data_IF_934035375187
#
_entry.id   IF_934035375187
#
_cell.length_a   1.000
_cell.length_b   1.000
_cell.length_c   1.000
_cell.angle_alpha   90.00
_cell.angle_beta   90.00
_cell.angle_gamma   90.00
#
_symmetry.space_group_name_H-M   'P 1'
#
loop_
_entity.id
_entity.type
_entity.pdbx_description
1 polymer ?
#
# COMPACT_ATOMS: atom_id res chain seq x y z
N UNK A 1 32.87 -20.24 -14.48
CA UNK A 1 32.33 -20.51 -16.00
C UNK A 1 30.89 -20.54 -15.60
N UNK A 2 30.59 -21.96 -15.36
CA UNK A 2 28.88 -22.17 -15.33
C UNK A 2 28.01 -20.91 -14.88
N UNK A 3 28.42 -20.32 -13.62
CA UNK A 3 27.68 -18.91 -13.32
C UNK A 3 27.51 -18.01 -14.37
N UNK A 4 28.39 -17.92 -14.80
CA UNK A 4 28.91 -16.94 -16.12
C UNK A 4 27.68 -17.53 -17.30
N UNK A 5 27.69 -18.87 -17.54
CA UNK A 5 27.30 -19.52 -18.65
C UNK A 5 25.65 -19.57 -18.63
N UNK A 6 25.32 -20.05 -17.65
CA UNK A 6 23.62 -19.08 -16.96
C UNK A 6 23.09 -17.62 -16.84
N UNK A 7 24.27 -16.96 -16.11
CA UNK A 7 23.78 -15.91 -16.69
C UNK A 7 23.86 -15.73 -18.14
N UNK A 8 24.31 -15.45 -19.02
CA UNK A 8 24.49 -15.36 -20.59
C UNK A 8 23.25 -16.34 -20.88
N UNK A 9 22.93 -17.02 -20.94
CA UNK A 9 21.79 -18.11 -20.96
C UNK A 9 20.79 -17.37 -20.85
N UNK A 10 20.66 -16.47 -19.66
CA UNK A 10 18.98 -15.83 -19.35
C UNK A 10 19.25 -14.88 -19.39
N UNK A 11 20.03 -13.88 -20.02
CA UNK A 11 20.38 -12.64 -20.99
C UNK A 11 20.36 -13.20 -22.50
N UNK A 12 20.42 -14.13 -22.73
CA UNK A 12 19.85 -14.60 -24.10
C UNK A 12 19.07 -14.76 -24.04
N UNK A 13 17.77 -14.87 -23.01
CA UNK A 13 16.55 -16.02 -23.18
C UNK A 13 15.65 -14.29 -23.18
N UNK A 14 15.90 -13.30 -22.44
CA UNK A 14 15.96 -12.04 -22.18
C UNK A 14 15.45 -11.31 -23.33
N UNK A 15 16.88 -10.98 -24.36
CA UNK A 15 17.09 -10.74 -25.85
C UNK A 15 15.95 -11.61 -26.80
N UNK A 16 16.03 -12.93 -26.65
CA UNK A 16 14.72 -13.52 -27.31
C UNK A 16 13.53 -12.72 -27.31
N UNK A 17 12.84 -12.98 -25.79
CA UNK A 17 11.50 -12.15 -25.51
C UNK A 17 11.38 -11.34 -25.86
N UNK A 18 12.71 -10.21 -26.27
CA UNK A 18 12.40 -9.00 -26.67
C UNK A 18 12.30 -8.78 -28.09
N UNK A 19 11.48 -8.94 -28.89
CA UNK A 19 11.42 -8.80 -30.39
C UNK A 19 12.25 -7.65 -31.23
N UNK A 20 13.23 -8.55 -32.08
CA UNK A 20 14.20 -7.58 -32.55
C UNK A 20 14.05 -6.06 -33.18
N UNK A 21 12.66 -6.27 -33.53
CA UNK A 21 11.81 -5.16 -34.21
C UNK A 21 11.72 -3.67 -32.86
N UNK A 22 11.52 -4.62 -31.50
CA UNK A 22 11.19 -3.23 -30.06
C UNK A 22 12.60 -3.29 -29.62
N UNK A 23 13.67 -3.95 -29.72
CA UNK A 23 15.17 -3.11 -29.69
C UNK A 23 16.03 -2.49 -30.82
N UNK A 24 15.19 -2.45 -31.85
CA UNK A 24 15.56 -0.90 -32.91
C UNK A 24 14.87 0.34 -32.53
N UNK A 25 13.73 -0.30 -31.54
CA UNK A 25 12.88 1.21 -31.60
C UNK A 25 13.12 1.61 -30.16
N UNK A 26 13.25 1.18 -28.93
CA UNK A 26 13.30 1.36 -27.29
C UNK A 26 14.45 1.08 -26.95
N UNK A 27 15.87 0.93 -27.93
CA UNK A 27 16.94 0.61 -26.94
C UNK A 27 17.87 1.77 -26.46
N UNK A 28 17.64 3.14 -27.14
CA UNK A 28 18.16 4.37 -26.92
C UNK A 28 17.09 5.15 -25.46
N UNK A 29 15.85 4.65 -25.49
CA UNK A 29 14.82 4.70 -24.70
C UNK A 29 15.25 4.06 -23.00
N UNK A 30 15.27 2.93 -23.33
CA UNK A 30 15.94 1.53 -22.51
C UNK A 30 17.34 2.30 -21.36
N UNK A 31 18.23 2.39 -22.42
CA UNK A 31 19.88 2.92 -21.52
C UNK A 31 20.04 3.73 -21.21
N UNK A 32 18.66 5.10 -21.42
CA UNK A 32 18.67 6.24 -20.46
C UNK A 32 17.38 5.74 -19.32
N UNK A 33 16.29 5.45 -19.22
CA UNK A 33 15.89 4.61 -18.13
C UNK A 33 17.00 3.74 -16.85
N UNK A 34 18.36 3.48 -17.66
CA UNK A 34 18.91 2.33 -16.95
C UNK A 34 19.78 3.52 -16.67
N UNK A 35 20.13 4.39 -17.11
CA UNK A 35 21.14 5.82 -16.18
C UNK A 35 20.39 6.35 -14.97
N UNK A 36 19.05 6.56 -15.48
CA UNK A 36 18.12 6.90 -14.18
C UNK A 36 17.67 6.29 -13.06
N UNK A 37 18.45 5.04 -13.06
CA UNK A 37 17.87 3.83 -12.45
C UNK A 37 16.49 3.06 -12.47
N UNK A 38 15.86 3.34 -13.68
CA UNK A 38 14.33 2.43 -13.81
C UNK A 38 14.77 1.56 -14.50
N UNK A 39 14.39 0.18 -14.23
CA UNK A 39 14.65 -0.99 -14.50
C UNK A 39 13.49 -1.56 -15.47
N UNK A 40 13.41 -1.59 -16.92
CA UNK A 40 12.15 -2.03 -17.13
C UNK A 40 12.56 -2.58 -18.74
N UNK A 41 11.38 -3.51 -19.43
CA UNK A 41 11.12 -3.95 -20.49
C UNK A 41 9.91 -3.51 -20.95
N UNK A 42 8.81 -3.00 -20.11
CA UNK A 42 7.75 -2.92 -20.62
C UNK A 42 7.51 -1.63 -21.23
N UNK A 43 6.79 -1.30 -23.39
CA UNK A 43 6.42 -0.49 -23.43
C UNK A 43 5.61 1.01 -23.01
N UNK A 44 5.18 0.52 -21.97
CA UNK A 44 4.21 1.61 -21.39
C UNK A 44 4.95 2.30 -20.59
N UNK A 45 6.62 1.75 -20.02
CA UNK A 45 7.21 2.53 -19.20
C UNK A 45 8.25 3.43 -19.94
N UNK A 46 8.36 2.62 -21.08
CA UNK A 46 9.37 3.33 -22.11
C UNK A 46 9.01 4.56 -22.68
N UNK A 47 7.19 4.69 -22.87
CA UNK A 47 6.68 5.98 -23.60
C UNK A 47 6.33 6.81 -22.37
N UNK A 48 5.74 6.57 -21.26
CA UNK A 48 6.01 7.50 -19.86
C UNK A 48 7.38 7.83 -19.86
N UNK A 49 8.29 7.61 -20.07
CA UNK A 49 9.67 7.94 -19.64
C UNK A 49 9.71 8.84 -21.02
N UNK A 50 9.45 8.56 -22.02
CA UNK A 50 9.75 9.77 -23.69
C UNK A 50 8.74 10.43 -23.12
N UNK A 51 7.50 10.90 -22.48
CA UNK A 51 6.86 11.81 -22.46
C UNK A 51 7.89 12.72 -20.82
N UNK A 52 8.70 12.06 -20.04
CA UNK A 52 9.11 12.38 -19.08
C UNK A 52 10.45 13.48 -19.58
N UNK A 53 11.31 12.95 -20.65
CA UNK A 53 12.20 13.51 -21.68
C UNK A 53 11.91 14.92 -22.21
N UNK A 54 10.79 14.50 -22.54
CA UNK A 54 9.98 15.79 -23.53
C UNK A 54 10.07 16.78 -22.48
N UNK A 55 9.53 16.89 -21.32
CA UNK A 55 8.85 17.56 -20.89
C UNK A 55 10.01 18.17 -19.50
N UNK A 56 10.86 17.36 -19.55
CA UNK A 56 11.96 18.00 -18.20
C UNK A 56 12.69 19.13 -18.34
N UNK A 57 12.87 19.90 -19.75
CA UNK A 57 13.67 20.90 -20.35
C UNK A 57 12.25 22.14 -19.89
N UNK A 58 11.39 21.66 -19.50
CA UNK A 58 9.98 22.63 -19.24
C UNK A 58 10.26 23.03 -18.02
N UNK A 59 9.32 23.85 -17.45
CA UNK A 59 8.65 24.08 -15.78
C UNK A 59 7.52 23.67 -15.91
N UNK A 60 6.66 23.12 -16.64
CA UNK A 60 5.44 22.59 -16.72
C UNK A 60 5.03 21.76 -15.09
N UNK A 61 4.07 21.93 -14.43
CA UNK A 61 3.92 21.00 -13.35
C UNK A 61 3.68 19.72 -13.81
N UNK A 62 4.31 18.43 -13.09
CA UNK A 62 3.80 17.55 -13.74
C UNK A 62 2.91 15.99 -12.56
N UNK A 63 2.13 15.31 -13.31
CA UNK A 63 1.60 14.50 -11.94
C UNK A 63 1.27 13.23 -12.31
N UNK A 64 2.13 12.68 -11.73
CA UNK A 64 2.15 10.98 -11.11
C UNK A 64 1.39 10.27 -10.97
N UNK A 65 0.61 9.67 -11.99
CA UNK A 65 -0.68 8.32 -11.29
C UNK A 65 -0.27 7.04 -11.86
N UNK A 66 -0.50 6.73 -10.67
CA UNK A 66 -0.61 5.19 -10.74
C UNK A 66 -0.47 4.08 -8.79
N UNK A 67 -0.28 2.98 -9.23
CA UNK A 67 -0.47 2.43 -7.68
C UNK A 67 0.78 3.02 -6.63
N UNK A 68 0.68 2.53 -5.27
CA UNK A 68 1.62 2.29 -4.72
C UNK A 68 2.78 1.70 -4.69
N UNK A 69 4.29 2.32 -4.85
CA UNK A 69 5.20 1.33 -5.40
C UNK A 69 5.20 0.66 -7.04
N UNK A 70 4.99 1.71 -7.88
CA UNK A 70 4.78 1.87 -9.14
C UNK A 70 6.61 1.95 -9.44
N UNK A 71 6.96 3.15 -8.92
CA UNK A 71 8.06 3.38 -9.10
C UNK A 71 8.33 5.82 -9.58
N UNK A 72 7.20 5.76 -9.12
CA UNK A 72 6.69 7.20 -9.16
C UNK A 72 7.51 8.16 -8.95
N UNK A 73 8.24 7.77 -7.22
CA UNK A 73 9.50 8.75 -7.25
C UNK A 73 10.66 8.45 -8.24
N UNK A 74 11.22 7.17 -8.51
CA UNK A 74 11.91 7.48 -9.54
C UNK A 74 11.98 7.84 -11.05
N UNK A 75 10.42 8.21 -11.18
CA UNK A 75 9.93 9.22 -12.16
C UNK A 75 10.20 10.40 -11.81
N UNK A 76 10.10 10.96 -10.82
CA UNK A 76 10.09 12.27 -10.80
C UNK A 76 11.66 12.30 -10.39
N UNK A 77 12.56 11.96 -9.76
CA UNK A 77 14.00 11.92 -9.51
C UNK A 77 14.54 12.20 -11.14
N UNK A 78 13.95 11.16 -11.95
CA UNK A 78 14.67 11.00 -13.40
C UNK A 78 14.09 11.97 -14.16
N UNK A 79 12.89 13.12 -14.19
CA UNK A 79 12.03 14.79 -14.45
C UNK A 79 13.46 15.51 -13.85
N UNK A 80 13.79 15.35 -12.52
CA UNK A 80 14.56 16.63 -12.09
C UNK A 80 15.69 16.55 -12.56
N UNK A 81 16.46 15.24 -12.76
CA UNK A 81 18.13 15.07 -13.43
C UNK A 81 18.10 15.65 -14.96
N UNK A 82 16.98 15.34 -15.61
CA UNK A 82 16.85 15.64 -17.01
C UNK A 82 16.12 17.04 -17.56
N UNK A 83 16.32 17.86 -16.30
CA UNK A 83 15.79 19.26 -16.04
C UNK A 83 16.65 20.01 -16.05
N UNK A 84 16.66 21.40 -16.20
CA UNK A 84 17.87 22.32 -16.10
C UNK A 84 17.62 23.16 -14.94
N UNK A 85 17.00 22.26 -14.17
CA UNK A 85 17.43 22.74 -12.86
C UNK A 85 18.49 22.12 -11.49
N UNK A 86 19.27 22.24 -11.40
CA UNK A 86 20.95 22.44 -10.38
C UNK A 86 20.70 22.55 -9.20
N UNK A 87 19.43 22.97 -8.52
CA UNK A 87 19.25 22.75 -7.29
C UNK A 87 18.40 21.68 -6.57
N UNK A 88 18.25 21.61 -5.31
CA UNK A 88 17.93 20.17 -4.54
C UNK A 88 16.53 20.06 -5.04
N UNK A 89 16.65 18.57 -5.13
CA UNK A 89 15.23 17.64 -5.35
C UNK A 89 14.52 17.28 -3.93
N UNK A 90 13.53 17.63 -3.51
CA UNK A 90 13.02 18.17 -1.81
C UNK A 90 11.91 17.15 -2.57
N UNK A 91 12.06 15.86 -1.54
CA UNK A 91 10.55 14.94 -1.58
C UNK A 91 9.78 15.16 -0.76
N UNK A 92 8.63 15.22 -0.40
CA UNK A 92 7.51 15.04 0.70
C UNK A 92 6.43 14.17 0.53
N UNK A 93 6.64 13.48 1.49
CA UNK A 93 4.90 12.54 1.89
C UNK A 93 4.35 13.00 2.54
N UNK A 94 3.32 13.38 1.55
CA UNK A 94 2.04 14.15 2.16
C UNK A 94 1.21 13.61 2.96
N UNK A 95 1.28 12.02 2.85
CA UNK A 95 0.47 11.30 4.14
C UNK A 95 1.38 11.01 5.45
N UNK A 96 2.55 10.85 5.21
CA UNK A 96 3.61 11.04 6.28
C UNK A 96 3.86 12.00 7.04
N UNK A 97 3.22 13.45 7.46
CA UNK A 97 3.29 14.26 7.87
C UNK A 97 1.68 14.30 9.01
N UNK A 98 2.24 14.25 10.40
CA UNK A 98 0.76 14.86 11.02
C UNK A 98 0.15 16.13 10.81
N UNK A 99 -0.81 15.83 10.64
CA UNK A 99 -1.82 16.58 10.14
C UNK A 99 -1.88 18.50 10.37
N UNK A 100 -1.54 18.49 12.25
CA UNK A 100 -1.28 19.55 12.47
C UNK A 100 0.08 20.50 12.08
N UNK A 101 0.94 19.78 11.31
CA UNK A 101 1.98 19.72 11.20
C UNK A 101 2.43 20.15 9.70
N UNK A 102 1.47 20.05 8.94
CA UNK A 102 1.60 20.22 7.23
C UNK A 102 2.06 21.33 6.81
N UNK A 103 1.46 22.20 7.23
CA UNK A 103 1.31 23.68 7.15
C UNK A 103 3.27 24.04 7.44
N UNK A 104 3.25 23.35 8.46
CA UNK A 104 4.71 24.37 9.13
C UNK A 104 5.75 23.73 8.38
N UNK A 105 5.49 22.40 7.89
CA UNK A 105 6.26 21.82 7.17
C UNK A 105 6.38 22.17 5.93
N UNK A 106 5.15 22.16 5.04
CA UNK A 106 5.66 22.80 3.70
C UNK A 106 5.69 24.52 3.57
N UNK A 107 5.54 25.35 4.00
CA UNK A 107 5.40 26.41 3.93
C UNK A 107 6.45 26.96 4.90
N UNK A 108 6.45 26.48 6.30
CA UNK A 108 7.55 27.37 7.33
C UNK A 108 6.88 27.79 8.18
N UNK A 109 7.16 28.16 9.07
CA UNK A 109 6.87 28.61 9.93
C UNK A 109 7.73 29.69 10.53
N UNK A 110 7.33 31.19 10.97
CA UNK A 110 8.25 32.02 12.01
C UNK A 110 7.84 31.96 13.52
N UNK A 111 8.50 32.34 14.12
CA UNK A 111 8.85 32.40 16.12
C UNK A 111 7.53 33.48 16.36
N UNK A 112 6.63 32.65 16.68
CA UNK A 112 5.38 33.48 17.06
C UNK A 112 4.01 33.38 17.00
N UNK A 113 4.08 32.88 15.33
CA UNK A 113 2.90 32.27 14.84
C UNK A 113 1.86 31.42 15.37
N UNK A 114 2.53 30.53 16.45
CA UNK A 114 1.43 30.16 17.01
C UNK A 114 2.23 29.51 18.35
N UNK A 115 1.17 29.00 19.84
CA UNK A 115 2.26 28.89 20.80
C UNK A 115 2.99 27.71 20.94
N UNK A 116 4.41 27.83 20.69
CA UNK A 116 5.15 26.82 20.51
C UNK A 116 6.07 27.31 19.32
N UNK A 117 5.27 27.82 18.64
CA UNK A 117 6.42 27.91 17.26
C UNK A 117 7.78 28.42 17.07
N UNK A 118 8.85 27.32 16.80
CA UNK A 118 10.19 27.60 16.46
C UNK A 118 10.38 27.99 14.75
N UNK A 119 11.31 29.21 14.57
CA UNK A 119 11.26 29.64 13.26
C UNK A 119 11.53 28.33 12.35
N UNK A 120 11.14 28.31 10.95
CA UNK A 120 11.46 27.03 10.42
C UNK A 120 11.50 27.36 9.32
N UNK A 121 12.12 27.01 7.91
CA UNK A 121 12.14 27.04 6.38
C UNK A 121 11.64 25.73 5.75
N UNK A 122 10.52 26.35 5.58
CA UNK A 122 9.57 25.07 4.51
C UNK A 122 10.15 24.51 3.71
N UNK A 123 9.78 23.18 3.19
CA UNK A 123 10.21 22.38 2.48
C UNK A 123 10.26 22.91 0.66
N UNK A 124 9.22 24.09 0.72
CA UNK A 124 8.53 24.39 -0.78
C UNK A 124 9.76 25.08 -0.89
N UNK A 125 10.07 26.16 0.22
CA UNK A 125 11.11 27.12 0.20
C UNK A 125 12.77 26.17 -0.27
N UNK A 126 13.00 25.29 0.66
CA UNK A 126 13.96 24.60 0.64
C UNK A 126 14.47 24.39 -1.11
N UNK A 127 13.18 24.00 -1.74
CA UNK A 127 13.35 23.46 -2.85
C UNK A 127 13.81 24.93 -3.50
N UNK A 128 14.08 26.05 -3.65
CA UNK A 128 14.02 27.07 -4.25
C UNK A 128 15.36 26.91 -5.52
N UNK A 129 14.83 27.17 -6.76
CA UNK A 129 15.73 26.79 -8.12
C UNK A 129 15.75 25.51 -8.15
N UNK A 130 15.21 24.38 -7.16
CA UNK A 130 15.25 22.68 -7.88
C UNK A 130 13.89 22.65 -8.09
N UNK A 131 13.20 21.36 -7.54
CA UNK A 131 12.15 20.84 -7.67
C UNK A 131 11.49 20.24 -6.62
N UNK A 132 10.55 20.82 -6.32
CA UNK A 132 9.76 19.88 -5.33
C UNK A 132 8.54 18.23 -5.68
N UNK A 133 8.67 17.38 -4.97
CA UNK A 133 8.23 16.18 -5.06
C UNK A 133 7.03 15.92 -4.23
N UNK A 134 6.26 16.39 -4.37
CA UNK A 134 5.00 16.19 -3.70
C UNK A 134 4.14 14.56 -3.56
N UNK A 135 4.58 13.90 -2.81
CA UNK A 135 3.99 12.46 -3.23
C UNK A 135 2.70 12.09 -2.16
N UNK A 136 1.59 11.02 -2.44
CA UNK A 136 0.37 10.84 -2.12
C UNK A 136 -0.72 12.55 -2.17
N UNK A 137 -0.38 13.19 -2.99
CA UNK A 137 -0.61 14.56 -3.06
C UNK A 137 -2.75 14.22 -2.74
N UNK A 138 -3.22 13.44 -2.92
CA UNK A 138 -4.31 13.08 -2.62
C UNK A 138 -5.09 12.59 -1.16
N UNK A 139 -3.56 12.97 -0.41
CA UNK A 139 -3.93 12.77 0.92
C UNK A 139 -4.22 14.48 1.77
N UNK A 140 -4.14 15.07 0.86
CA UNK A 140 -3.71 16.47 1.38
C UNK A 140 -5.45 17.62 2.50
N UNK A 141 -5.49 17.77 3.30
CA UNK A 141 -6.74 18.55 3.67
C UNK A 141 -6.98 19.95 2.86
N UNK A 142 -8.40 20.50 2.83
CA UNK A 142 -8.68 20.87 1.99
C UNK A 142 -8.05 22.59 1.89
N UNK A 143 -8.10 23.01 3.56
CA UNK A 143 -7.30 24.48 3.77
C UNK A 143 -5.63 23.85 3.26
N UNK A 144 -4.82 23.29 2.89
CA UNK A 144 -3.79 22.85 2.55
C UNK A 144 -3.69 23.47 0.89
N UNK A 145 -4.93 22.57 0.67
CA UNK A 145 -5.04 22.53 -1.12
C UNK A 145 -5.19 23.95 -1.70
N UNK A 146 -5.68 25.23 -0.51
CA UNK A 146 -5.85 26.55 -1.18
C UNK A 146 -4.51 27.01 -1.30
N UNK A 147 -3.74 26.79 0.01
CA UNK A 147 -2.54 27.25 -0.07
C UNK A 147 -1.42 26.81 -1.08
N UNK A 148 -1.40 25.69 -1.02
CA UNK A 148 -0.39 24.87 -2.69
C UNK A 148 -1.25 25.87 -3.84
N UNK A 149 -2.59 26.08 -3.90
CA UNK A 149 -2.95 26.88 -5.24
C UNK A 149 -2.03 27.73 -5.67
N UNK A 150 -2.61 28.68 -4.32
CA UNK A 150 -1.76 30.53 -4.80
C UNK A 150 -0.30 29.53 -4.40
N UNK A 151 0.32 28.61 -4.11
CA UNK A 151 1.88 28.58 -4.33
C UNK A 151 2.12 28.42 -5.74
N UNK A 152 1.28 27.49 -6.33
CA UNK A 152 1.78 26.92 -7.55
C UNK A 152 1.50 27.90 -9.18
N UNK A 153 0.45 28.96 -8.51
CA UNK A 153 -0.49 29.96 -9.19
C UNK A 153 0.62 31.15 -9.15
N UNK A 154 1.27 31.49 -8.22
CA UNK A 154 1.54 32.83 -7.72
C UNK A 154 2.99 32.78 -7.70
N UNK A 155 3.58 31.72 -7.63
CA UNK A 155 5.04 31.70 -7.03
C UNK A 155 5.28 31.93 -6.40
N UNK A 156 4.76 31.91 -5.17
CA UNK A 156 4.80 32.61 -3.64
C UNK A 156 4.77 31.92 -2.50
N UNK A 157 5.73 32.04 -1.26
CA UNK A 157 5.29 30.87 -0.19
C UNK A 157 5.07 31.46 0.84
N UNK A 158 3.92 31.42 1.69
CA UNK A 158 3.36 32.35 3.13
C UNK A 158 3.79 31.51 4.05
N UNK A 159 5.20 31.39 4.46
CA UNK A 159 5.38 30.64 5.86
C UNK A 159 4.05 31.06 7.40
N UNK A 160 3.79 30.02 8.06
CA UNK A 160 3.13 30.37 9.34
C UNK A 160 3.44 31.45 10.29
N UNK A 161 2.35 32.54 10.06
CA UNK A 161 2.83 33.90 10.72
C UNK A 161 4.14 34.33 10.44
N UNK A 162 4.26 34.43 9.06
CA UNK A 162 5.90 35.35 8.28
C UNK A 162 4.82 36.12 6.88
N UNK A 163 6.13 36.88 6.70
CA UNK A 163 5.84 37.74 4.92
C UNK A 163 5.98 36.71 3.72
N UNK A 164 4.86 36.81 2.86
CA UNK A 164 5.05 36.45 1.73
C UNK A 164 6.26 36.30 1.31
N UNK A 165 6.74 34.94 0.34
CA UNK A 165 8.62 35.08 0.05
C UNK A 165 8.05 34.30 -1.67
N UNK A 166 8.53 35.11 -2.61
CA UNK A 166 8.81 34.65 -4.03
C UNK A 166 9.64 33.25 -3.76
N UNK A 167 9.45 32.35 -4.84
CA UNK A 167 10.04 31.17 -4.97
C UNK A 167 9.84 30.58 -6.11
N UNK A 168 11.31 30.34 -6.72
CA UNK A 168 11.25 29.55 -8.30
C UNK A 168 11.57 28.36 -8.12
N UNK A 169 10.53 27.22 -7.56
CA UNK A 169 10.06 25.86 -7.73
C UNK A 169 9.13 25.08 -8.56
N UNK A 170 9.94 23.95 -9.49
CA UNK A 170 9.18 23.37 -10.05
C UNK A 170 8.39 22.57 -9.22
N UNK A 171 7.08 22.03 -9.75
CA UNK A 171 6.19 21.16 -9.09
C UNK A 171 5.89 20.10 -9.67
N UNK A 172 6.17 18.72 -8.80
CA UNK A 172 5.80 17.16 -9.59
C UNK A 172 5.15 16.80 -8.41
N UNK A 173 4.05 16.35 -8.49
CA UNK A 173 3.11 15.22 -7.71
C UNK A 173 3.12 14.12 -8.21
N UNK A 174 2.48 13.06 -6.54
CA UNK A 174 2.07 12.14 -7.59
C UNK A 174 1.33 11.75 -6.42
N UNK A 175 0.36 10.30 -6.96
CA UNK A 175 -1.09 9.90 -6.49
C UNK A 175 -1.30 8.98 -6.34
N UNK A 176 -1.99 7.75 -5.96
CA UNK A 176 -2.26 6.42 -6.36
C UNK A 176 -4.06 7.02 -5.97
N UNK A 177 -4.44 8.07 -5.81
CA UNK A 177 -5.99 8.11 -5.78
C UNK A 177 -6.57 8.43 -7.02
N UNK A 178 -7.72 8.51 -7.82
CA UNK A 178 -8.30 9.45 -8.80
C UNK A 178 -8.73 10.44 -8.10
N UNK A 179 -7.85 11.75 -8.33
CA UNK A 179 -8.18 13.19 -8.23
C UNK A 179 -9.36 13.84 -8.70
N UNK A 180 -9.84 13.04 -10.04
CA UNK A 180 -11.40 13.37 -10.68
C UNK A 180 -12.33 13.26 -9.53
N UNK A 181 -12.41 11.84 -9.13
CA UNK A 181 -13.53 11.52 -8.41
C UNK A 181 -13.44 12.10 -6.89
N UNK A 182 -12.29 12.27 -6.34
CA UNK A 182 -12.18 13.01 -5.18
C UNK A 182 -12.58 14.53 -5.42
N UNK A 183 -12.33 15.11 -7.02
CA UNK A 183 -12.99 16.59 -7.00
C UNK A 183 -14.57 16.62 -6.97
N UNK A 184 -15.06 15.30 -7.73
CA UNK A 184 -16.51 15.39 -7.92
C UNK A 184 -17.19 15.24 -6.84
N UNK A 185 -16.42 14.34 -5.60
CA UNK A 185 -16.91 14.04 -4.09
C UNK A 185 -16.90 15.46 -3.05
N UNK A 186 -16.12 16.21 -3.80
CA UNK A 186 -15.79 17.47 -2.78
C UNK A 186 -14.31 17.55 -2.04
N UNK A 187 -13.57 16.63 -2.00
CA UNK A 187 -12.56 16.15 -0.97
C UNK A 187 -11.01 16.94 -1.30
N UNK A 188 -11.14 17.10 -2.95
CA UNK A 188 -10.33 17.83 -4.06
C UNK A 188 -10.65 18.54 -4.83
N UNK A 189 -10.17 19.86 -4.48
CA UNK A 189 -10.44 21.07 -5.48
C UNK A 189 -10.29 21.52 -6.88
N UNK A 190 -11.10 21.28 -8.04
CA UNK A 190 -11.12 21.12 -9.50
C UNK A 190 -10.44 22.43 -9.53
N UNK A 191 -9.75 23.45 -9.06
CA UNK A 191 -8.74 24.41 -9.33
C UNK A 191 -7.39 24.43 -9.14
N UNK A 192 -6.81 23.71 -7.78
CA UNK A 192 -6.10 22.44 -8.03
C UNK A 192 -5.44 21.24 -8.77
N UNK A 193 -6.86 20.82 -9.00
CA UNK A 193 -6.10 19.50 -10.14
C UNK A 193 -5.84 20.17 -11.17
N UNK A 194 -6.83 21.24 -11.89
CA UNK A 194 -6.06 21.51 -13.39
C UNK A 194 -4.91 22.24 -13.05
N UNK A 195 -4.57 23.29 -12.28
CA UNK A 195 -2.88 23.15 -11.93
C UNK A 195 -2.19 21.94 -12.53
N UNK A 196 -2.17 21.56 -11.15
CA UNK A 196 -1.60 20.16 -10.93
C UNK A 196 -1.64 19.31 -12.02
N UNK A 197 -2.55 19.31 -12.74
CA UNK A 197 -2.17 18.11 -13.84
C UNK A 197 -2.42 18.78 -15.51
N UNK A 198 -1.34 19.68 -15.49
CA UNK A 198 -0.63 20.30 -16.86
C UNK A 198 0.07 19.04 -17.89
N UNK A 199 0.60 18.24 -17.35
CA UNK A 199 0.97 16.81 -17.74
C UNK A 199 0.32 15.85 -16.85
N UNK A 200 -0.07 15.02 -16.98
CA UNK A 200 -0.07 13.57 -16.60
C UNK A 200 0.26 12.62 -17.23
N UNK A 201 1.36 11.67 -16.39
CA UNK A 201 2.12 10.35 -16.80
C UNK A 201 1.14 9.37 -15.70
N UNK A 202 0.70 8.16 -16.52
CA UNK A 202 0.10 7.26 -15.67
C UNK A 202 1.32 5.61 -16.07
N UNK A 203 1.53 5.56 -14.53
CA UNK A 203 2.52 4.35 -14.68
C UNK A 203 1.81 3.14 -13.88
N UNK A 204 1.89 1.97 -15.07
CA UNK A 204 0.99 0.96 -14.89
C UNK A 204 1.46 -0.23 -13.62
N UNK A 205 0.84 -0.71 -13.21
CA UNK A 205 1.19 -1.76 -12.01
C UNK A 205 1.79 -2.76 -12.30
N UNK A 206 2.25 -3.36 -12.06
CA UNK A 206 3.37 -4.72 -11.65
C UNK A 206 2.93 -5.92 -12.92
N UNK A 207 1.58 -6.30 -12.73
CA UNK A 207 0.31 -6.89 -12.92
C UNK A 207 0.61 -6.79 -14.76
N UNK A 208 0.23 -5.54 -15.17
CA UNK A 208 0.34 -5.31 -16.17
C UNK A 208 1.71 -5.42 -17.14
N UNK A 209 2.80 -5.37 -16.68
CA UNK A 209 4.02 -5.10 -17.24
C UNK A 209 4.55 -6.51 -16.17
N UNK A 210 4.39 -7.76 -16.59
CA UNK A 210 5.04 -8.86 -16.12
C UNK A 210 6.13 -9.38 -16.62
N UNK A 211 6.68 -8.39 -18.01
CA UNK A 211 8.09 -8.67 -18.52
C UNK A 211 9.14 -8.00 -17.66
N UNK A 212 8.32 -7.23 -16.67
CA UNK A 212 9.74 -6.64 -16.05
C UNK A 212 9.89 -7.31 -14.90
N UNK A 213 9.14 -8.25 -13.99
CA UNK A 213 9.34 -9.29 -13.25
C UNK A 213 10.81 -9.91 -13.47
N UNK A 214 11.37 -10.45 -14.30
CA UNK A 214 12.55 -11.25 -14.29
C UNK A 214 13.45 -9.95 -14.49
N UNK A 215 13.26 -8.93 -14.97
CA UNK A 215 14.70 -8.23 -15.06
C UNK A 215 14.93 -7.50 -13.19
N UNK A 216 13.59 -7.18 -12.73
CA UNK A 216 13.65 -6.77 -11.41
C UNK A 216 14.01 -7.56 -10.17
N UNK A 217 13.96 -9.04 -10.66
CA UNK A 217 14.39 -9.79 -9.74
C UNK A 217 15.94 -10.26 -9.75
N UNK A 218 16.75 -9.74 -10.75
CA UNK A 218 17.39 -10.34 -11.03
C UNK A 218 18.28 -8.38 -10.65
N UNK A 219 17.75 -7.98 -10.61
CA UNK A 219 18.72 -6.27 -10.12
C UNK A 219 18.14 -6.29 -8.47
N UNK A 220 17.46 -6.89 -7.75
CA UNK A 220 17.26 -7.45 -6.39
C UNK A 220 17.60 -8.28 -5.95
N UNK A 221 18.42 -9.27 -6.45
CA UNK A 221 19.42 -10.31 -5.81
C UNK A 221 20.52 -9.92 -6.15
N UNK A 222 20.99 -8.92 -7.28
CA UNK A 222 22.40 -8.53 -7.11
C UNK A 222 22.88 -7.36 -6.25
N UNK A 223 21.61 -6.94 -5.58
CA UNK A 223 21.60 -6.10 -4.60
C UNK A 223 21.97 -6.38 -3.24
N UNK A 224 21.01 -7.82 -2.93
CA UNK A 224 21.00 -8.25 -1.87
C UNK A 224 21.79 -9.10 -1.33
N UNK A 225 22.46 -9.75 -2.53
CA UNK A 225 23.23 -10.91 -2.48
C UNK A 225 25.01 -9.86 -2.09
N UNK A 226 25.23 -8.87 -2.79
CA UNK A 226 26.09 -8.31 -2.05
C UNK A 226 25.73 -7.64 -0.84
N UNK A 227 24.90 -7.47 -0.60
CA UNK A 227 24.55 -6.73 0.87
C UNK A 227 24.66 -7.30 2.21
N UNK A 228 24.29 -8.81 2.07
CA UNK A 228 24.27 -9.81 3.25
C UNK A 228 25.16 -10.49 3.17
N UNK A 229 26.21 -10.72 2.02
CA UNK A 229 27.24 -11.36 1.19
C UNK A 229 26.98 -12.92 1.53
N UNK A 230 25.66 -12.75 0.52
CA UNK A 230 24.80 -14.70 0.50
C UNK A 230 25.40 -14.86 -1.29
N UNK A 231 25.61 -16.24 -1.35
CA UNK A 231 26.24 -16.80 -2.67
C UNK A 231 24.98 -17.73 -3.38
N UNK A 232 24.28 -16.74 -3.63
CA UNK A 232 22.83 -17.59 -4.38
C UNK A 232 22.91 -17.51 -5.62
N UNK A 233 23.01 -18.79 -6.57
CA UNK A 233 23.16 -18.42 -8.07
C UNK A 233 21.83 -18.32 -8.85
N UNK A 234 20.81 -18.65 -8.30
CA UNK A 234 20.08 -17.96 -9.17
C UNK A 234 18.17 -17.98 -8.11
N UNK A 235 16.95 -18.22 -9.23
CA UNK A 235 15.61 -18.74 -8.62
C UNK A 235 15.32 -20.08 -9.11
N UNK A 236 14.43 -20.81 -8.51
CA UNK A 236 14.52 -22.12 -9.25
C UNK A 236 13.34 -21.61 -10.56
N UNK A 237 12.72 -22.96 -11.54
CA UNK A 237 11.72 -22.00 -12.41
C UNK A 237 10.72 -22.42 -11.83
N UNK A 238 10.49 -23.05 -10.93
CA UNK A 238 9.15 -23.28 -9.99
C UNK A 238 8.82 -21.83 -8.83
N UNK A 239 9.87 -21.40 -8.46
CA UNK A 239 9.67 -20.42 -7.61
C UNK A 239 9.84 -18.83 -8.54
N UNK A 240 10.60 -19.05 -9.50
CA UNK A 240 10.05 -17.59 -10.62
C UNK A 240 8.56 -17.99 -11.75
N UNK A 241 8.12 -19.27 -11.76
CA UNK A 241 6.58 -18.79 -11.74
C UNK A 241 5.47 -18.62 -10.83
N UNK A 242 5.95 -18.60 -9.59
CA UNK A 242 4.88 -18.39 -8.43
C UNK A 242 5.32 -16.87 -8.46
N UNK A 243 6.50 -15.78 -8.64
CA UNK A 243 6.28 -14.61 -8.73
C UNK A 243 5.54 -13.78 -10.22
N UNK A 244 5.50 -14.89 -11.77
CA UNK A 244 4.72 -14.27 -12.88
C UNK A 244 3.36 -14.34 -12.31
N UNK A 245 2.64 -15.41 -11.53
CA UNK A 245 1.69 -15.80 -11.58
C UNK A 245 0.61 -14.45 -10.15
N UNK A 246 1.63 -14.34 -9.38
CA UNK A 246 1.52 -13.49 -8.58
C UNK A 246 0.59 -11.95 -8.63
N UNK A 247 -0.52 -11.15 -7.88
CA UNK A 247 -1.07 -9.99 -8.77
C UNK A 247 0.09 -9.27 -8.54
N UNK A 248 0.58 -9.24 -7.13
CA UNK A 248 1.27 -7.64 -6.93
C UNK A 248 0.90 -6.35 -6.35
N UNK A 249 -0.32 -6.54 -5.52
CA UNK A 249 -0.96 -5.50 -4.97
C UNK A 249 0.30 -4.30 -4.58
N UNK A 250 1.32 -4.71 -3.99
CA UNK A 250 2.35 -3.79 -3.59
C UNK A 250 3.20 -3.53 -4.55
N UNK A 251 3.02 -3.95 -6.10
CA UNK A 251 3.83 -3.49 -6.85
C UNK A 251 5.30 -3.96 -6.92
N UNK A 252 6.69 -2.93 -7.18
CA UNK A 252 7.86 -3.15 -7.08
C UNK A 252 8.06 -3.03 -5.82
N UNK A 253 7.39 -2.39 -4.94
CA UNK A 253 8.16 -2.29 -3.57
C UNK A 253 7.81 -3.83 -2.47
N UNK A 254 6.39 -4.69 -2.85
CA UNK A 254 6.45 -5.52 -2.82
C UNK A 254 7.15 -6.74 -3.17
N UNK A 255 7.77 -6.52 -4.60
CA UNK A 255 8.47 -7.30 -5.14
C UNK A 255 9.92 -7.88 -4.79
N UNK A 256 10.88 -6.48 -4.08
CA UNK A 256 11.49 -6.48 -3.68
C UNK A 256 11.77 -6.95 -2.21
N UNK A 257 10.49 -6.84 -1.47
CA UNK A 257 10.62 -7.37 -0.26
C UNK A 257 10.50 -8.89 -0.31
N UNK A 258 9.95 -9.30 -1.04
CA UNK A 258 9.76 -11.00 -1.54
C UNK A 258 11.32 -11.26 -1.79
N UNK A 259 11.56 -10.57 -2.82
CA UNK A 259 12.82 -11.04 -2.94
C UNK A 259 14.07 -10.68 -2.31
N UNK A 260 14.00 -10.31 -1.11
CA UNK A 260 15.07 -10.12 -0.01
C UNK A 260 14.48 -10.66 1.03
N UNK A 261 13.55 -11.27 1.25
CA UNK A 261 12.99 -12.44 2.07
C UNK A 261 13.61 -13.37 1.87
N UNK A 262 13.49 -13.99 0.35
CA UNK A 262 13.74 -14.93 -0.22
C UNK A 262 15.38 -15.12 -0.21
N UNK A 263 16.01 -14.33 -0.30
CA UNK A 263 17.28 -14.74 -0.16
C UNK A 263 18.07 -14.46 1.26
N UNK A 264 17.33 -13.86 2.26
CA UNK A 264 17.67 -14.35 3.95
C UNK A 264 16.87 -15.52 4.29
N UNK A 265 15.95 -15.85 3.79
CA UNK A 265 15.82 -17.39 4.45
C UNK A 265 16.19 -18.27 3.30
N UNK A 266 16.96 -18.44 1.93
CA UNK A 266 17.35 -19.82 1.34
C UNK A 266 18.39 -20.25 2.31
N UNK A 267 18.26 -21.14 2.13
CA UNK A 267 19.22 -22.26 2.51
C UNK A 267 20.30 -22.88 1.38
N UNK A 268 20.01 -22.60 -0.01
CA UNK A 268 20.38 -23.39 -0.58
C UNK A 268 21.32 -22.14 -1.54
N UNK A 269 22.32 -22.59 -2.97
CA UNK A 269 22.48 -21.52 -4.24
C UNK A 269 21.13 -21.27 -4.94
N UNK A 270 20.34 -22.24 -4.86
CA UNK A 270 19.14 -21.36 -5.37
C UNK A 270 17.68 -21.14 -4.69
N UNK A 271 17.12 -19.81 -4.65
CA UNK A 271 15.56 -20.08 -3.62
C UNK A 271 14.46 -20.60 -4.67
N UNK A 272 13.62 -21.11 -3.87
CA UNK A 272 13.00 -21.81 -4.07
C UNK A 272 11.63 -21.28 -3.58
N UNK A 273 10.26 -21.60 -4.10
CA UNK A 273 9.00 -21.29 -3.91
C UNK A 273 8.56 -20.65 -2.58
N UNK A 274 9.08 -21.83 -1.69
CA UNK A 274 8.91 -21.84 -0.38
C UNK A 274 9.67 -20.15 0.46
N UNK A 275 10.80 -20.21 -0.08
CA UNK A 275 11.52 -19.24 0.25
C UNK A 275 10.67 -17.72 0.03
N UNK A 276 10.03 -17.52 -0.89
CA UNK A 276 8.84 -16.48 -1.19
C UNK A 276 8.34 -15.94 -0.17
N UNK A 277 7.73 -16.91 0.96
CA UNK A 277 6.66 -16.66 1.93
C UNK A 277 5.38 -16.50 1.33
N UNK A 278 5.19 -16.42 -0.80
CA UNK A 278 3.74 -16.06 -0.90
C UNK A 278 2.50 -16.62 -0.92
N UNK A 279 2.95 -18.45 -0.80
CA UNK A 279 2.16 -19.52 -1.04
C UNK A 279 1.81 -20.08 0.42
N UNK A 280 2.11 -19.22 1.78
CA UNK A 280 1.79 -19.45 2.93
C UNK A 280 -0.14 -18.80 2.95
N UNK A 281 -0.41 -17.89 2.02
CA UNK A 281 -1.66 -17.83 2.11
C UNK A 281 -2.65 -18.48 1.58
N UNK A 282 -2.29 -19.10 -0.03
CA UNK A 282 -2.88 -20.18 -0.33
C UNK A 282 -3.12 -21.58 0.01
N UNK A 283 -1.98 -22.14 0.02
CA UNK A 283 -1.63 -23.33 0.47
C UNK A 283 -2.19 -23.24 1.63
N UNK A 284 -1.75 -22.89 2.94
CA UNK A 284 -2.72 -22.68 4.31
C UNK A 284 -4.37 -22.45 4.02
N UNK A 285 -4.97 -21.82 2.96
CA UNK A 285 -6.50 -21.79 2.98
C UNK A 285 -6.88 -22.96 2.43
N UNK A 286 -5.97 -24.20 1.66
CA UNK A 286 -6.92 -25.11 1.32
C UNK A 286 -6.12 -26.50 2.00
N UNK A 287 -5.13 -26.50 2.71
CA UNK A 287 -4.99 -26.96 3.55
C UNK A 287 -5.57 -26.76 5.36
N UNK A 288 -5.90 -25.54 5.81
CA UNK A 288 -6.43 -25.37 7.02
C UNK A 288 -8.02 -25.16 6.39
N UNK A 289 -8.68 -25.47 5.09
CA UNK A 289 -9.82 -25.80 4.51
C UNK A 289 -9.91 -27.10 5.21
N UNK A 290 -9.18 -27.94 4.71
CA UNK A 290 -8.97 -29.00 4.88
C UNK A 290 -9.36 -29.83 6.22
N UNK A 291 -8.21 -28.85 6.57
CA UNK A 291 -8.32 -29.50 8.40
C UNK A 291 -9.24 -28.55 9.43
N UNK A 292 -10.10 -27.58 8.86
CA UNK A 292 -11.13 -27.05 9.54
C UNK A 292 -12.80 -27.92 9.31
N UNK A 293 -12.77 -28.64 7.77
CA UNK A 293 -13.19 -29.80 8.17
C UNK A 293 -13.28 -30.77 8.97
N UNK A 294 -12.03 -31.05 9.72
CA UNK A 294 -12.02 -32.32 10.44
C UNK A 294 -11.06 -31.62 11.88
N UNK A 295 -11.47 -30.12 12.06
CA UNK A 295 -11.86 -30.03 13.72
C UNK A 295 -11.29 -30.24 14.61
N UNK A 296 -9.74 -29.11 14.32
CA UNK A 296 -8.99 -28.99 15.51
C UNK A 296 -8.23 -27.20 15.24
N UNK A 297 -9.11 -26.55 16.41
CA UNK A 297 -8.28 -25.22 15.90
C UNK A 297 -6.98 -24.72 17.19
N UNK A 298 -6.19 -25.70 17.19
CA UNK A 298 -5.07 -26.03 18.20
C UNK A 298 -4.66 -24.59 18.38
N UNK A 299 -4.10 -23.23 17.47
CA UNK A 299 -3.33 -22.51 17.41
C UNK A 299 -4.79 -20.80 17.64
N UNK A 300 -5.50 -21.20 17.83
CA UNK A 300 -6.56 -20.16 18.63
C UNK A 300 -6.99 -20.19 20.29
N UNK A 301 -6.97 -21.80 20.05
CA UNK A 301 -7.56 -21.88 21.84
C UNK A 301 -5.76 -21.77 22.66
N UNK A 302 -4.72 -22.08 21.83
CA UNK A 302 -3.54 -21.05 22.55
C UNK A 302 -3.54 -19.87 22.93
N UNK A 303 -3.44 -19.12 21.82
CA UNK A 303 -3.71 -17.33 21.61
C UNK A 303 -5.19 -17.30 23.12
N UNK A 304 -6.37 -17.65 23.00
CA UNK A 304 -7.26 -17.40 23.85
C UNK A 304 -6.92 -17.82 25.79
N UNK A 305 -5.83 -18.90 25.25
CA UNK A 305 -5.36 -19.64 26.95
C UNK A 305 -5.11 -18.63 27.74
N UNK A 306 -3.85 -18.07 26.68
CA UNK A 306 -2.44 -17.05 27.32
C UNK A 306 -3.14 -15.76 27.23
N UNK A 307 -3.99 -15.56 26.37
CA UNK A 307 -4.73 -14.04 26.45
C UNK A 307 -5.74 -14.06 27.96
N UNK A 308 -6.21 -15.31 28.65
CA UNK A 308 -6.75 -15.72 29.96
C UNK A 308 -6.04 -15.41 30.95
N UNK A 309 -4.78 -15.89 30.67
CA UNK A 309 -3.65 -16.02 31.51
C UNK A 309 -3.03 -14.23 31.76
N UNK A 310 -3.18 -13.32 30.59
CA UNK A 310 -2.68 -12.50 31.23
C UNK A 310 -3.58 -11.48 30.92
N UNK A 311 -4.75 -11.76 31.57
CA UNK A 311 -6.47 -10.44 31.72
C UNK A 311 -6.34 -9.71 30.18
N UNK A 312 -6.25 -10.53 29.11
CA UNK A 312 -6.69 -10.31 28.15
C UNK A 312 -5.72 -8.43 27.71
N UNK A 313 -4.28 -8.62 28.55
CA UNK A 313 -3.65 -7.12 27.69
C UNK A 313 -2.66 -8.13 26.38
N UNK A 314 -2.50 -7.60 25.63
CA UNK A 314 -2.38 -7.67 23.99
C UNK A 314 -0.67 -7.84 24.34
N UNK A 315 -0.42 -6.85 25.26
CA UNK A 315 1.38 -6.63 25.23
C UNK A 315 2.01 -7.91 25.66
N UNK A 316 0.91 -8.07 26.75
CA UNK A 316 2.15 -9.46 27.69
C UNK A 316 1.51 -10.80 27.09
N UNK A 317 0.49 -10.83 26.54
CA UNK A 317 0.52 -11.83 25.25
C UNK A 317 1.42 -12.33 24.20
N UNK A 318 1.82 -10.82 23.56
CA UNK A 318 2.85 -10.85 22.66
C UNK A 318 3.88 -11.07 22.80
N UNK A 319 4.62 -11.07 24.19
CA UNK A 319 5.76 -10.94 24.55
C UNK A 319 5.33 -12.67 24.81
N UNK A 320 4.59 -13.06 25.43
CA UNK A 320 5.12 -14.88 25.88
C UNK A 320 4.76 -15.45 24.72
N UNK A 321 3.80 -14.78 23.82
CA UNK A 321 4.09 -16.13 22.57
C UNK A 321 4.90 -15.75 21.49
N UNK A 322 5.46 -14.90 21.49
CA UNK A 322 6.86 -13.93 20.72
C UNK A 322 5.92 -13.56 19.58
N UNK A 323 5.26 -13.41 19.50
CA UNK A 323 4.36 -12.63 18.42
C UNK A 323 3.98 -11.15 18.40
N UNK A 324 3.71 -10.45 17.36
CA UNK A 324 3.65 -8.99 16.94
C UNK A 324 2.47 -8.61 17.84
N UNK A 325 2.50 -7.67 18.45
CA UNK A 325 1.13 -7.01 18.54
C UNK A 325 -0.23 -7.17 17.92
N UNK A 326 -0.04 -6.48 16.79
CA UNK A 326 -0.88 -6.13 15.49
C UNK A 326 -1.69 -7.67 15.43
N UNK A 327 -0.60 -8.96 15.26
CA UNK A 327 -1.17 -10.27 15.27
C UNK A 327 -2.03 -10.56 16.06
N UNK A 328 -1.78 -10.53 17.34
CA UNK A 328 -2.46 -10.84 18.28
C UNK A 328 -4.14 -10.22 18.38
N UNK A 329 -3.55 -8.75 18.09
CA UNK A 329 -4.89 -8.13 17.80
C UNK A 329 -5.75 -8.76 17.08
N UNK A 330 -5.53 -9.00 15.60
CA UNK A 330 -5.99 -9.23 14.62
C UNK A 330 -6.53 -10.77 15.01
N UNK A 331 -5.81 -11.55 15.55
CA UNK A 331 -6.23 -13.11 15.46
C UNK A 331 -7.20 -12.76 16.47
N UNK A 332 -7.26 -12.38 17.37
CA UNK A 332 -8.35 -11.93 18.73
C UNK A 332 -9.61 -11.63 18.12
N UNK A 333 -9.52 -10.28 17.37
CA UNK A 333 -11.11 -9.65 16.64
C UNK A 333 -11.70 -10.58 16.30
N UNK A 334 -10.99 -11.53 14.66
CA UNK A 334 -11.49 -12.55 14.21
C UNK A 334 -12.13 -13.75 15.15
N UNK A 335 -11.30 -14.08 16.19
CA UNK A 335 -12.42 -15.18 16.74
C UNK A 335 -13.27 -14.42 17.71
N UNK A 336 -13.35 -12.87 18.03
CA UNK A 336 -14.91 -12.37 18.74
C UNK A 336 -15.92 -12.41 17.40
N UNK A 337 -15.46 -12.26 16.14
CA UNK A 337 -16.00 -12.21 14.87
C UNK A 337 -16.92 -13.19 14.95
N UNK A 338 -16.34 -14.53 15.27
CA UNK A 338 -16.76 -15.61 14.70
C UNK A 338 -17.52 -16.14 16.15
N UNK A 339 -17.31 -15.86 17.21
CA UNK A 339 -17.82 -16.27 18.08
C UNK A 339 -19.28 -15.28 18.11
N UNK A 340 -19.54 -14.11 17.86
CA UNK A 340 -20.50 -13.33 17.81
C UNK A 340 -21.62 -14.01 16.51
N UNK A 341 -20.85 -14.09 15.70
CA UNK A 341 -21.85 -15.04 14.55
C UNK A 341 -22.22 -16.56 15.08
N UNK A 342 -21.79 -17.35 15.76
CA UNK A 342 -22.12 -18.75 16.29
C UNK A 342 -23.38 -18.23 17.56
N UNK A 343 -23.17 -17.33 17.84
CA UNK A 343 -24.01 -16.91 19.10
C UNK A 343 -25.12 -15.84 19.22
N UNK A 344 -25.28 -15.82 17.30
CA UNK A 344 -26.24 -15.22 16.86
C UNK A 344 -26.66 -13.39 17.35
N UNK A 345 -25.23 -12.70 17.62
CA UNK A 345 -24.85 -11.78 18.10
C UNK A 345 -24.86 -10.94 19.30
N UNK A 346 -25.55 -12.50 20.06
CA UNK A 346 -25.36 -12.56 21.49
C UNK A 346 -24.25 -11.91 22.46
N UNK A 347 -24.32 -10.34 22.56
CA UNK A 347 -22.75 -10.33 23.35
C UNK A 347 -22.43 -10.69 24.74
N UNK A 348 -23.73 -11.16 25.25
CA UNK A 348 -23.36 -12.20 26.73
C UNK A 348 -23.19 -13.16 26.79
N UNK A 349 -23.50 -14.24 25.55
CA UNK A 349 -22.72 -15.26 25.26
C UNK A 349 -21.88 -15.54 24.67
N UNK A 350 -21.17 -14.27 23.57
CA UNK A 350 -20.18 -14.08 23.14
C UNK A 350 -18.70 -13.75 24.40
N UNK A 351 -19.10 -13.13 24.93
CA UNK A 351 -18.58 -12.84 26.29
C UNK A 351 -18.34 -14.08 26.96
N UNK A 352 -19.38 -14.69 28.00
CA UNK A 352 -19.07 -15.73 28.33
C UNK A 352 -18.01 -16.80 27.94
N UNK A 353 -18.27 -17.59 26.70
CA UNK A 353 -17.20 -18.08 25.64
C UNK A 353 -15.83 -17.78 25.67
N UNK A 354 -15.35 -16.34 25.20
CA UNK A 354 -14.31 -15.94 25.49
C UNK A 354 -13.40 -15.52 26.35
N UNK A 355 -14.22 -14.93 27.54
CA UNK A 355 -13.71 -14.48 28.68
C UNK A 355 -13.43 -15.94 29.66
N UNK A 356 -14.54 -17.32 29.17
CA UNK A 356 -13.86 -18.50 30.30
C UNK A 356 -14.16 -18.79 31.84
N UNK A 357 -14.18 -17.37 32.41
CA UNK A 357 -14.06 -17.38 33.85
C UNK A 357 -14.92 -16.06 34.10
N UNK A 358 -15.10 -15.91 34.95
CA UNK A 358 -15.88 -14.54 35.64
C UNK A 358 -14.96 -13.20 35.81
N UNK A 359 -13.44 -13.42 36.31
CA UNK A 359 -12.48 -12.96 36.15
C UNK A 359 -12.33 -11.44 35.12
N UNK A 360 -12.18 -12.13 34.17
CA UNK A 360 -12.19 -11.50 32.62
C UNK A 360 -13.36 -10.79 31.94
N UNK A 361 -14.48 -11.24 32.84
CA UNK A 361 -15.66 -10.38 31.86
C UNK A 361 -15.88 -9.44 31.77
N UNK A 362 -15.68 -8.64 32.66
CA UNK A 362 -16.20 -7.30 32.38
C UNK A 362 -15.71 -6.61 31.69
N UNK A 363 -14.12 -6.91 31.42
CA UNK A 363 -12.89 -6.91 30.38
C UNK A 363 -13.38 -6.92 29.40
N UNK A 364 -13.58 -8.34 28.85
CA UNK A 364 -14.17 -8.70 27.80
C UNK A 364 -15.19 -8.50 26.85
N UNK A 365 -16.09 -8.18 27.98
CA UNK A 365 -17.27 -7.89 27.42
C UNK A 365 -17.20 -6.11 26.98
N UNK A 366 -16.68 -5.37 27.75
CA UNK A 366 -16.26 -3.99 26.86
C UNK A 366 -16.24 -4.46 25.96
N UNK A 367 -14.74 -5.05 25.32
CA UNK A 367 -13.70 -4.88 24.18
C UNK A 367 -15.10 -5.65 22.86
N UNK A 368 -16.20 -6.78 23.41
CA UNK A 368 -17.03 -7.27 22.22
C UNK A 368 -17.72 -6.09 22.02
N UNK A 369 -18.40 -6.00 23.04
CA UNK A 369 -19.45 -4.69 22.99
C UNK A 369 -19.23 -3.51 22.05
N UNK A 370 -17.48 -3.25 21.95
CA UNK A 370 -17.06 -2.16 21.07
C UNK A 370 -16.97 -2.21 19.47
N UNK A 371 -16.55 -3.68 19.85
CA UNK A 371 -16.64 -4.43 18.03
C UNK A 371 -17.52 -4.24 17.32
N UNK A 372 -18.50 -4.64 18.31
CA UNK A 372 -19.91 -4.95 17.79
C UNK A 372 -20.33 -3.57 17.67
N UNK A 373 -20.83 -2.56 18.14
CA UNK A 373 -20.89 -1.16 17.92
C UNK A 373 -20.17 -0.86 16.67
N UNK A 374 -19.13 -1.09 15.96
CA UNK A 374 -18.27 -0.70 15.15
C UNK A 374 -18.94 -1.43 13.98
N UNK A 375 -19.29 -2.74 14.41
CA UNK A 375 -19.74 -3.80 13.13
C UNK A 375 -21.10 -3.27 12.59
N UNK A 376 -21.86 -2.49 13.65
CA UNK A 376 -23.67 -2.15 13.60
C UNK A 376 -23.67 -1.21 12.75
N UNK A 377 -22.37 -0.30 12.95
CA UNK A 377 -22.28 1.03 12.39
C UNK A 377 -21.32 1.09 11.59
N UNK A 378 -21.13 0.25 10.83
CA UNK A 378 -20.37 -0.24 9.49
C UNK A 378 -21.66 -0.44 9.13
N UNK A 379 -22.66 -1.26 9.30
CA UNK A 379 -23.21 -2.25 8.09
C UNK A 379 -24.58 -1.14 7.83
N UNK A 380 -24.86 -0.71 8.90
CA UNK A 380 -25.89 0.48 8.67
C UNK A 380 -25.80 1.39 7.36
N UNK A 381 -24.24 1.90 7.01
CA UNK A 381 -24.35 3.00 6.35
C UNK A 381 -24.60 1.90 5.01
N UNK A 382 -24.57 0.76 4.44
CA UNK A 382 -25.09 0.17 3.29
C UNK A 382 -26.58 -0.34 2.79
N UNK A 383 -26.96 -0.44 1.99
CA UNK A 383 -28.69 -0.66 1.61
C UNK A 383 -28.32 -2.05 0.87
N UNK A 384 -27.44 -2.60 0.96
CA UNK A 384 -27.20 -4.22 0.16
C UNK A 384 -26.39 -4.60 1.20
N UNK A 385 -26.79 -6.50 1.49
CA UNK A 385 -25.81 -7.02 1.99
C UNK A 385 -24.43 -7.13 1.51
N UNK A 386 -24.10 -7.26 0.03
CA UNK A 386 -22.86 -7.26 -0.67
C UNK A 386 -21.87 -6.44 -0.18
N UNK A 387 -22.29 -4.97 -0.60
CA UNK A 387 -21.73 -3.69 -0.13
C UNK A 387 -21.22 -3.41 1.13
N UNK A 388 -22.30 -4.07 1.93
CA UNK A 388 -22.08 -3.86 3.79
C UNK A 388 -20.77 -5.11 4.00
N UNK A 389 -21.14 -6.65 3.38
CA UNK A 389 -19.57 -7.65 3.35
C UNK A 389 -18.77 -6.74 2.49
N UNK A 390 -18.26 -6.21 1.67
CA UNK A 390 -17.28 -5.59 1.33
C UNK A 390 -16.68 -4.65 2.04
N UNK A 391 -18.04 -3.56 2.49
CA UNK A 391 -17.81 -2.08 3.77
C UNK A 391 -16.81 -3.09 4.87
N UNK A 392 -17.30 -3.93 5.42
CA UNK A 392 -16.65 -5.09 6.69
C UNK A 392 -15.14 -4.84 6.52
N UNK A 393 -15.33 -5.85 5.57
CA UNK A 393 -13.95 -6.62 4.94
C UNK A 393 -12.84 -5.59 4.83
N UNK A 394 -12.50 -4.47 3.74
CA UNK A 394 -12.51 -3.49 3.83
C UNK A 394 -11.87 -2.75 5.01
N UNK A 395 -12.91 -2.46 6.22
CA UNK A 395 -12.20 -1.63 6.91
C UNK A 395 -11.44 -2.56 8.28
N UNK A 396 -11.76 -4.35 8.07
CA UNK A 396 -10.68 -5.14 8.74
C UNK A 396 -9.77 -5.79 8.05
N UNK A 397 -8.98 -5.42 7.24
CA UNK A 397 -8.53 -6.30 6.01
C UNK A 397 -7.16 -6.92 7.18
N UNK A 398 -7.25 -6.85 8.71
CA UNK A 398 -6.33 -6.91 9.50
C UNK A 398 -6.83 -8.72 9.59
N UNK A 399 -7.85 -8.56 9.82
CA UNK A 399 -8.34 -9.91 10.18
C UNK A 399 -7.62 -11.01 9.77
N UNK A 400 -7.41 -12.34 9.79
CA UNK A 400 -6.96 -13.29 9.22
C UNK A 400 -8.19 -13.78 8.44
N UNK A 401 -7.76 -14.07 6.90
CA UNK A 401 -9.03 -14.75 5.99
C UNK A 401 -9.49 -15.92 6.10
N UNK A 402 -9.10 -16.68 7.07
CA UNK A 402 -9.96 -17.89 7.57
C UNK A 402 -11.43 -17.80 8.17
N UNK A 403 -11.37 -16.16 8.92
CA UNK A 403 -12.60 -15.43 9.75
C UNK A 403 -13.58 -14.92 8.46
N UNK A 404 -12.66 -14.60 7.30
CA UNK A 404 -13.88 -13.89 6.27
C UNK A 404 -15.06 -14.49 6.06
N UNK A 405 -15.39 -15.55 6.28
CA UNK A 405 -16.62 -16.33 5.98
C UNK A 405 -17.51 -15.89 7.03
N UNK A 406 -17.26 -15.90 8.53
CA UNK A 406 -17.87 -15.04 9.30
C UNK A 406 -18.60 -14.22 9.19
N UNK A 407 -17.51 -12.87 8.16
CA UNK A 407 -18.04 -11.70 8.49
C UNK A 407 -19.58 -11.68 7.31
N UNK A 408 -19.99 -12.44 6.44
CA UNK A 408 -21.21 -12.66 5.77
C UNK A 408 -22.15 -12.70 6.97
N UNK A 409 -22.02 -14.15 7.85
CA UNK A 409 -22.86 -14.17 8.74
C UNK A 409 -23.74 -13.37 9.68
N UNK A 410 -22.73 -12.26 10.17
CA UNK A 410 -22.23 -11.31 10.72
C UNK A 410 -23.39 -10.42 10.19
N UNK A 411 -22.86 -9.65 8.87
CA UNK A 411 -23.63 -8.79 8.06
C UNK A 411 -24.95 -9.52 8.25
N UNK A 412 -25.63 -9.96 7.65
CA UNK A 412 -26.94 -10.79 7.60
C UNK A 412 -27.50 -11.09 9.21
N UNK A 413 -26.83 -11.11 10.22
CA UNK A 413 -27.63 -10.92 11.81
C UNK A 413 -28.17 -9.51 11.89
N UNK A 414 -26.86 -8.49 11.05
CA UNK A 414 -27.35 -6.81 11.37
C UNK A 414 -28.55 -6.41 10.51
N UNK A 415 -28.90 -7.20 9.30
CA UNK A 415 -29.80 -6.38 8.03
C UNK A 415 -31.04 -7.33 8.66
N UNK A 416 -32.32 -6.22 8.09
CA UNK A 416 -34.02 -6.86 8.57
C UNK A 416 -33.85 -8.40 7.50
N UNK A 417 -34.49 -9.00 7.58
CA UNK A 417 -34.86 -10.14 6.24
C UNK A 417 -35.23 -9.33 5.27
N UNK A 418 -34.85 -9.70 3.75
CA UNK A 418 -35.74 -9.32 2.50
C UNK A 418 -37.29 -9.34 2.57
N UNK A 419 -37.73 -8.55 2.01
CA UNK A 419 -39.02 -8.39 2.05
C UNK A 419 -39.35 -9.50 1.48
N UNK A 420 -40.82 -10.28 2.33
CA UNK A 420 -41.01 -11.70 1.24
C UNK A 420 -41.72 -10.82 0.80
N UNK A 421 -41.84 -11.27 -0.74
CA UNK A 421 -42.32 -10.68 -2.02
C UNK A 421 -43.79 -11.73 -2.06
N UNK A 422 -44.94 -11.10 -1.27
CA UNK A 422 -46.24 -11.12 -1.78
C UNK A 422 -46.54 -11.30 -2.66
N UNK A 423 -46.45 -12.14 -3.48
CA UNK A 423 -47.32 -12.08 -5.26
C UNK A 423 -47.00 -14.00 -5.63
N UNK A 424 -48.41 -13.74 -5.35
CA UNK A 424 -49.06 -15.56 -5.17
C UNK A 424 -49.79 -16.06 -4.99
N UNK A 425 -51.15 -15.20 -4.50
CA UNK A 425 -52.66 -15.58 -4.13
C UNK A 425 -53.80 -14.20 -4.57
N UNK A 426 -53.66 -14.04 -5.75
CA UNK A 426 -55.22 -14.06 -6.44
C UNK A 426 -54.87 -14.95 -8.11
N UNK A 427 -55.50 -15.84 -8.18
CA UNK A 427 -56.46 -15.83 -9.26
C UNK A 427 -56.75 -17.52 -8.96
N UNK A 428 -57.74 -17.85 -8.53
CA UNK A 428 -59.21 -18.92 -8.65
C UNK A 428 -60.27 -18.20 -8.66
#
# INVERSE_FOLDING_TARGET
ERAELENKVLDLRIHISFDKNMEGHFGPIREECEKHGIKTLSPAMFEAFGVIKKVAPTSSPVLLLGESGTGKELFARALHRMSNREKDFVAVNMGAIPDGLVESELFGSKKGGFTGSVSRVGQIAQAEGGTVFMDEIGEVKKEIQVKLLRTIQEKEVQPVGGNTLSVDVRFVSATNKDLEKEAREGNFREDLLYRLNTISITLPPLRERKEDIEILVRHFMKKYCTEYGKNIDGVSDKAMKTLFDYPWPGNIRELENVIQRGIILAKGKLIQEKDWGLLQEEEMTEKENVALEKGTNHGDDVLLEVLRGNSFEVSAAASELRMHRNTITARFKGMVFACLANNNLDIDKATQEISGDRSNYSQVHKMISEYYKNLKKIVEKFQSEEQAIQGVQKLNKNVPARYHYVIRNLVRGFMPPPPVDKKGDQEI
#
